data_IF_141507349522
#
_entry.id   IF_141507349522
#
_cell.length_a   1.000
_cell.length_b   1.000
_cell.length_c   1.000
_cell.angle_alpha   90.00
_cell.angle_beta   90.00
_cell.angle_gamma   90.00
#
_symmetry.space_group_name_H-M   'P 1'
#
loop_
_entity.id
_entity.type
_entity.pdbx_description
1 polymer ?
#
# COMPACT_ATOMS: atom_id res chain seq x y z
N UNK A 1 20.95 -56.41 10.33
CA UNK A 1 20.74 -55.41 11.47
C UNK A 1 22.22 -54.34 11.48
N UNK A 2 23.68 -54.99 11.25
CA UNK A 2 24.59 -54.75 11.43
C UNK A 2 25.34 -53.47 10.71
N UNK A 3 23.84 -53.16 9.46
CA UNK A 3 24.40 -52.31 8.27
C UNK A 3 23.80 -50.68 8.32
N UNK A 4 23.36 -50.41 9.27
CA UNK A 4 22.92 -49.34 9.83
C UNK A 4 23.46 -48.25 10.14
N UNK A 5 24.45 -48.72 11.26
CA UNK A 5 25.41 -47.70 11.81
C UNK A 5 26.35 -46.78 10.85
N UNK A 6 27.15 -47.58 9.85
CA UNK A 6 28.26 -47.01 9.20
C UNK A 6 27.16 -45.86 8.11
N UNK A 7 25.72 -45.93 7.82
CA UNK A 7 25.17 -44.90 7.18
C UNK A 7 24.96 -43.72 8.23
N UNK A 8 24.33 -44.02 9.56
CA UNK A 8 24.37 -43.42 10.03
C UNK A 8 25.49 -42.00 10.36
N UNK A 9 26.24 -42.46 10.77
CA UNK A 9 27.98 -42.07 11.15
C UNK A 9 28.07 -41.33 9.97
N UNK A 10 27.58 -41.83 8.55
CA UNK A 10 28.03 -40.86 7.34
C UNK A 10 26.90 -39.53 6.62
N UNK A 11 25.71 -40.03 7.55
CA UNK A 11 24.64 -39.12 7.95
C UNK A 11 25.52 -37.48 8.41
N UNK A 12 25.85 -37.53 9.97
CA UNK A 12 26.21 -36.89 10.67
C UNK A 12 27.32 -36.49 10.74
N UNK A 13 28.48 -36.70 9.86
CA UNK A 13 29.47 -36.31 9.22
C UNK A 13 28.65 -34.99 8.17
N UNK A 14 27.98 -35.67 7.39
CA UNK A 14 27.36 -34.43 6.15
C UNK A 14 26.45 -33.34 7.32
N UNK A 15 26.09 -33.77 8.05
CA UNK A 15 25.39 -32.36 8.72
C UNK A 15 26.38 -31.30 9.21
N UNK A 16 27.57 -32.12 10.25
CA UNK A 16 28.32 -30.94 10.62
C UNK A 16 29.23 -30.11 9.60
N UNK A 17 29.91 -30.76 8.30
CA UNK A 17 29.97 -30.45 7.51
C UNK A 17 29.29 -29.20 6.78
N UNK A 18 28.03 -29.35 6.39
CA UNK A 18 27.11 -28.42 5.83
C UNK A 18 26.82 -27.33 7.59
N UNK A 19 26.85 -27.44 8.77
CA UNK A 19 26.84 -26.75 9.62
C UNK A 19 27.90 -25.67 9.73
N UNK A 20 29.26 -26.51 9.61
CA UNK A 20 30.44 -25.37 9.33
C UNK A 20 30.44 -24.50 8.33
N UNK A 21 30.18 -25.02 7.20
CA UNK A 21 29.90 -24.30 6.12
C UNK A 21 28.97 -23.02 5.97
N UNK A 22 27.85 -23.55 6.95
CA UNK A 22 26.64 -22.46 7.00
C UNK A 22 27.45 -21.22 7.79
N UNK A 23 28.17 -21.72 9.54
CA UNK A 23 28.86 -20.84 9.97
C UNK A 23 29.79 -19.94 9.46
N UNK A 24 30.88 -20.46 8.03
CA UNK A 24 31.92 -19.73 7.95
C UNK A 24 31.39 -18.68 6.82
N UNK A 25 30.13 -18.82 6.08
CA UNK A 25 29.18 -18.11 5.22
C UNK A 25 28.76 -16.99 5.83
N UNK A 26 28.30 -16.99 7.05
CA UNK A 26 27.85 -16.10 8.24
C UNK A 26 28.99 -15.18 8.57
N UNK A 27 30.10 -16.07 8.57
CA UNK A 27 30.94 -14.98 9.17
C UNK A 27 31.48 -13.90 7.79
N UNK A 28 31.99 -14.57 7.01
CA UNK A 28 32.03 -14.00 5.78
C UNK A 28 30.71 -12.82 5.43
N UNK A 29 29.57 -12.97 4.88
CA UNK A 29 28.72 -11.93 5.37
C UNK A 29 28.72 -10.62 6.14
N UNK A 30 29.27 -11.42 7.37
CA UNK A 30 29.60 -10.37 8.30
C UNK A 30 30.91 -9.46 8.19
N UNK A 31 31.90 -10.00 7.47
CA UNK A 31 33.03 -9.22 7.04
C UNK A 31 33.00 -8.34 6.23
N UNK A 32 32.09 -8.85 4.92
CA UNK A 32 31.62 -7.88 4.02
C UNK A 32 30.64 -7.22 4.03
N UNK A 33 30.08 -6.96 5.35
CA UNK A 33 28.95 -6.28 5.66
C UNK A 33 29.61 -4.78 6.62
N UNK A 34 31.00 -5.35 7.20
CA UNK A 34 31.48 -4.25 8.19
C UNK A 34 32.56 -3.53 7.39
N UNK A 35 33.26 -4.37 5.96
CA UNK A 35 33.77 -3.58 5.19
C UNK A 35 33.61 -2.37 3.87
N UNK A 36 31.75 -3.16 3.55
CA UNK A 36 30.74 -1.58 3.34
C UNK A 36 30.87 -1.21 3.93
N UNK A 37 29.99 -1.32 5.58
CA UNK A 37 30.00 0.00 6.25
C UNK A 37 31.17 1.48 6.04
N UNK A 38 32.77 0.35 6.20
CA UNK A 38 34.19 0.97 6.45
C UNK A 38 34.04 2.10 4.96
N UNK A 39 33.79 1.53 3.84
CA UNK A 39 33.56 2.10 2.58
C UNK A 39 32.99 3.48 2.04
N UNK A 40 31.74 3.04 2.31
CA UNK A 40 30.23 4.04 3.05
C UNK A 40 30.89 5.24 3.52
N UNK A 41 31.27 4.91 5.21
CA UNK A 41 31.85 5.77 6.00
C UNK A 41 32.98 6.77 4.98
N UNK A 42 33.76 5.82 4.83
CA UNK A 42 35.10 7.02 3.92
C UNK A 42 34.47 8.06 2.55
N UNK A 43 33.11 7.32 1.85
CA UNK A 43 32.36 8.19 0.92
C UNK A 43 31.39 9.61 0.95
N UNK A 44 31.09 9.82 2.12
CA UNK A 44 30.64 10.72 2.48
C UNK A 44 31.09 12.21 2.59
N UNK A 45 30.94 12.58 1.52
CA UNK A 45 31.42 14.43 1.27
C UNK A 45 31.37 15.07 2.69
N UNK A 46 31.99 15.56 2.93
CA UNK A 46 31.97 16.16 4.29
C UNK A 46 30.91 17.69 4.21
N UNK A 47 29.07 17.60 4.51
CA UNK A 47 28.88 18.88 3.92
C UNK A 47 29.40 20.10 5.35
N UNK A 48 29.84 21.12 4.84
CA UNK A 48 30.02 22.15 5.74
C UNK A 48 29.05 22.73 5.99
N UNK A 49 28.58 23.15 7.35
CA UNK A 49 27.69 24.21 8.15
C UNK A 49 27.79 25.27 7.42
N UNK A 50 26.99 25.75 7.08
CA UNK A 50 26.88 27.39 6.48
C UNK A 50 27.34 28.68 7.23
N UNK A 51 28.28 29.39 7.27
CA UNK A 51 28.84 30.59 7.77
C UNK A 51 27.52 31.67 7.67
N UNK A 52 27.04 32.20 8.99
CA UNK A 52 26.64 33.45 8.77
C UNK A 52 27.49 34.72 8.52
N UNK A 53 26.99 35.31 7.74
CA UNK A 53 27.97 36.65 7.23
C UNK A 53 27.83 37.76 8.55
N UNK A 54 29.06 37.70 8.73
CA UNK A 54 29.75 39.16 9.25
C UNK A 54 30.40 40.47 9.03
N UNK A 55 30.61 41.50 9.46
CA UNK A 55 30.28 42.61 8.93
C UNK A 55 31.49 42.78 8.91
N UNK A 56 31.57 43.75 7.53
CA UNK A 56 33.03 44.27 7.07
C UNK A 56 33.56 45.51 8.25
N UNK A 57 34.70 45.18 8.38
CA UNK A 57 35.71 46.34 8.88
C UNK A 57 36.98 46.62 8.15
N UNK A 58 37.40 47.74 7.54
CA UNK A 58 38.43 47.80 6.85
C UNK A 58 39.61 48.61 7.59
N UNK A 59 40.85 49.17 7.13
CA UNK A 59 41.90 48.14 7.42
C UNK A 59 43.17 48.54 7.55
N UNK A 60 44.19 48.13 7.61
CA UNK A 60 45.48 48.63 7.85
C UNK A 60 46.54 48.31 6.96
N UNK A 61 47.54 48.93 5.72
CA UNK A 61 48.33 48.59 5.26
C UNK A 61 50.16 48.88 5.62
N UNK A 62 50.92 48.75 5.20
CA UNK A 62 51.78 47.65 4.31
C UNK A 62 53.04 47.44 4.35
N UNK A 63 53.83 46.43 5.05
CA UNK A 63 55.17 46.53 4.16
C UNK A 63 55.88 44.84 3.82
N UNK A 64 56.44 44.47 2.91
CA UNK A 64 57.21 44.70 1.91
C UNK A 64 57.88 43.35 1.41
N UNK A 65 58.30 43.42 0.11
CA UNK A 65 59.24 42.91 -0.81
C UNK A 65 59.31 40.76 -0.44
N UNK A 66 59.35 40.02 -1.08
CA UNK A 66 60.17 39.91 -2.33
C UNK A 66 61.42 39.12 -2.58
N UNK A 67 61.64 37.74 -2.42
CA UNK A 67 62.02 37.14 -2.90
C UNK A 67 63.74 37.24 -3.47
N UNK A 68 64.63 36.14 -4.02
CA UNK A 68 64.47 34.76 -4.20
C UNK A 68 65.21 33.52 -3.85
N UNK A 69 65.27 32.25 -4.59
CA UNK A 69 65.23 32.10 -5.36
C UNK A 69 64.92 30.41 -5.77
N UNK A 70 64.65 29.17 -6.62
CA UNK A 70 64.46 27.90 -7.06
C UNK A 70 65.24 27.73 -8.08
N UNK A 71 65.16 26.72 -8.75
CA UNK A 71 64.96 25.33 -8.65
C UNK A 71 66.44 24.20 -9.31
N UNK A 72 66.85 23.44 -9.68
CA UNK A 72 65.94 22.32 -9.69
C UNK A 72 66.66 20.71 -9.28
N UNK A 73 67.13 19.45 -9.94
CA UNK A 73 66.10 18.64 -9.43
C UNK A 73 67.08 16.93 -9.52
N UNK A 74 66.17 15.93 -9.39
CA UNK A 74 65.94 14.75 -9.35
C UNK A 74 67.51 13.83 -8.73
N UNK A 75 67.45 12.47 -7.95
CA UNK A 75 68.11 11.55 -8.69
C UNK A 75 67.38 10.69 -7.35
N UNK A 76 66.49 10.04 -7.59
CA UNK A 76 66.13 8.19 -6.74
C UNK A 76 66.80 7.14 -7.42
N UNK A 77 67.68 6.34 -6.65
CA UNK A 77 68.37 5.49 -7.40
C UNK A 77 69.48 4.47 -5.78
N UNK A 78 68.77 3.61 -5.36
CA UNK A 78 68.75 2.09 -5.11
C UNK A 78 69.95 1.80 -4.33
N UNK A 79 69.68 0.96 -2.58
CA UNK A 79 70.56 0.61 -1.79
C UNK A 79 71.47 -0.32 -2.39
N UNK A 80 72.46 -0.27 -1.77
CA UNK A 80 73.86 -1.69 -1.44
C UNK A 80 74.10 -2.22 0.00
N UNK A 81 74.36 -3.47 0.38
CA UNK A 81 74.68 -4.26 0.77
C UNK A 81 75.84 -4.64 1.74
N UNK A 82 75.82 -4.80 3.15
CA UNK A 82 76.72 -6.21 3.72
C UNK A 82 77.15 -5.39 5.12
N UNK A 83 77.70 -6.42 5.63
CA UNK A 83 77.11 -7.85 6.36
C UNK A 83 77.50 -8.29 7.94
N UNK A 84 77.03 -9.57 8.43
CA UNK A 84 77.22 -10.23 9.30
C UNK A 84 78.12 -10.25 10.20
N UNK A 85 78.75 -10.92 11.54
CA UNK A 85 77.89 -12.00 12.42
C UNK A 85 77.49 -11.23 13.94
N UNK A 86 77.98 -12.28 15.11
CA UNK A 86 77.36 -13.59 15.06
C UNK A 86 76.44 -14.23 16.58
N UNK A 87 75.97 -15.28 16.75
CA UNK A 87 75.78 -16.04 18.27
C UNK A 87 74.80 -15.40 19.04
N UNK A 88 74.00 -17.12 19.22
CA UNK A 88 73.12 -16.57 20.27
C UNK A 88 72.98 -16.81 21.13
N UNK A 89 72.39 -16.10 21.95
CA UNK A 89 72.59 -16.51 23.79
C UNK A 89 71.60 -16.20 24.10
N UNK A 90 71.42 -17.74 25.44
CA UNK A 90 70.14 -17.76 25.67
C UNK A 90 69.73 -16.96 26.80
N UNK A 91 68.49 -16.51 26.80
CA UNK A 91 67.45 -15.55 27.74
C UNK A 91 66.50 -16.81 28.66
N UNK A 92 66.91 -17.09 29.86
CA UNK A 92 65.88 -17.95 31.03
C UNK A 92 65.25 -17.07 31.18
N UNK A 93 63.72 -17.53 30.80
CA UNK A 93 62.67 -16.66 31.30
C UNK A 93 62.31 -17.73 32.67
N UNK A 94 62.48 -16.87 33.71
CA UNK A 94 62.22 -17.77 34.96
C UNK A 94 60.91 -18.67 35.21
N UNK A 95 60.55 -20.05 35.11
CA UNK A 95 59.43 -20.62 35.45
C UNK A 95 59.43 -20.40 36.94
N UNK A 96 58.60 -19.47 37.65
CA UNK A 96 57.54 -19.18 38.40
C UNK A 96 56.14 -20.27 38.31
N UNK A 97 55.98 -21.06 39.20
CA UNK A 97 54.81 -21.69 39.28
C UNK A 97 53.82 -21.20 39.31
N UNK A 98 53.13 -20.73 38.39
CA UNK A 98 51.28 -20.31 38.92
C UNK A 98 51.25 -21.90 38.70
N UNK A 99 50.59 -21.90 39.81
CA UNK A 99 49.26 -23.22 39.62
C UNK A 99 48.28 -23.03 38.94
N UNK A 100 48.42 -24.18 38.03
CA UNK A 100 47.45 -24.17 37.00
C UNK A 100 45.99 -24.66 37.64
N UNK A 101 45.12 -23.49 37.44
CA UNK A 101 43.81 -23.40 37.70
C UNK A 101 43.53 -24.15 36.26
N UNK A 102 42.48 -25.17 36.74
CA UNK A 102 42.43 -25.90 35.85
C UNK A 102 41.67 -24.78 34.51
N UNK A 103 42.18 -25.23 32.85
CA UNK A 103 41.88 -24.24 32.00
C UNK A 103 40.40 -25.02 31.52
N UNK A 104 39.94 -25.96 31.50
CA UNK A 104 38.39 -26.33 31.42
C UNK A 104 37.32 -25.40 32.31
N UNK A 105 37.53 -24.79 33.53
CA UNK A 105 36.85 -23.71 33.53
C UNK A 105 36.20 -22.52 32.71
N UNK A 106 37.17 -22.03 31.69
CA UNK A 106 36.32 -21.24 31.04
C UNK A 106 36.14 -21.77 30.30
N UNK A 107 36.29 -22.95 29.34
CA UNK A 107 35.73 -23.46 28.16
C UNK A 107 34.25 -24.30 28.25
N UNK A 108 33.88 -24.30 30.10
CA UNK A 108 32.73 -25.01 30.39
C UNK A 108 32.26 -23.65 30.74
N UNK A 109 32.56 -22.84 31.20
CA UNK A 109 31.79 -21.59 30.97
C UNK A 109 31.56 -20.59 29.68
N UNK A 110 32.06 -20.70 28.38
CA UNK A 110 31.46 -20.57 27.18
C UNK A 110 30.67 -21.27 26.36
N UNK A 111 30.59 -23.24 27.30
CA UNK A 111 29.70 -23.96 26.44
C UNK A 111 28.52 -24.05 27.46
N UNK A 112 28.55 -24.00 28.42
CA UNK A 112 27.08 -23.52 29.37
C UNK A 112 26.19 -22.41 28.90
N UNK A 113 27.21 -21.01 28.57
CA UNK A 113 26.67 -19.83 28.19
C UNK A 113 25.54 -19.98 27.06
N UNK A 114 26.94 -20.94 25.67
CA UNK A 114 25.69 -21.43 24.62
C UNK A 114 24.85 -21.88 24.67
N UNK A 115 24.81 -23.23 25.56
CA UNK A 115 23.82 -23.91 25.47
C UNK A 115 22.58 -23.39 25.95
N UNK A 116 22.71 -21.90 27.04
CA UNK A 116 21.69 -21.93 27.47
C UNK A 116 20.94 -20.81 27.32
N UNK A 117 21.99 -20.33 26.53
CA UNK A 117 21.27 -19.14 25.32
C UNK A 117 20.68 -20.24 24.01
N UNK A 118 20.86 -20.66 23.42
CA UNK A 118 20.43 -21.59 22.95
C UNK A 118 19.06 -22.26 22.97
N UNK A 119 19.09 -22.92 24.28
CA UNK A 119 18.23 -23.12 25.20
C UNK A 119 16.98 -22.05 24.97
N UNK A 120 17.25 -20.68 25.95
CA UNK A 120 16.56 -19.85 26.12
C UNK A 120 15.64 -19.48 24.12
N UNK A 121 16.95 -19.35 23.59
CA UNK A 121 16.21 -19.35 22.10
C UNK A 121 15.74 -20.28 21.45
N UNK A 122 15.27 -21.41 21.56
CA UNK A 122 14.70 -22.57 21.06
C UNK A 122 13.36 -22.68 22.14
N UNK A 123 13.36 -22.28 23.64
CA UNK A 123 12.22 -22.30 24.28
C UNK A 123 11.19 -20.94 23.65
N UNK A 124 12.30 -19.41 23.42
CA UNK A 124 11.45 -18.41 23.00
C UNK A 124 10.87 -18.81 21.06
N UNK A 125 11.71 -19.73 20.52
CA UNK A 125 10.91 -20.05 18.85
C UNK A 125 10.36 -21.17 19.20
N UNK A 126 9.67 -22.34 20.06
CA UNK A 126 9.09 -23.22 19.98
C UNK A 126 7.84 -22.33 20.86
N UNK A 127 7.72 -21.32 22.18
CA UNK A 127 6.86 -21.01 22.82
C UNK A 127 6.50 -20.22 22.08
N UNK A 128 6.82 -19.19 22.01
CA UNK A 128 6.32 -17.58 21.20
C UNK A 128 6.22 -17.83 19.82
N UNK A 129 7.01 -18.28 19.11
CA UNK A 129 6.66 -18.07 17.46
C UNK A 129 5.86 -19.77 16.62
N UNK A 130 6.11 -20.59 17.33
CA UNK A 130 5.51 -21.87 17.04
C UNK A 130 4.31 -22.49 17.22
N UNK A 131 4.23 -22.41 18.97
CA UNK A 131 3.30 -23.16 19.69
C UNK A 131 1.98 -22.15 19.74
N UNK A 132 2.46 -20.57 19.29
CA UNK A 132 1.18 -19.61 19.58
C UNK A 132 0.77 -20.11 18.33
N UNK A 133 1.09 -19.66 16.75
CA UNK A 133 0.64 -19.38 15.93
C UNK A 133 -0.12 -21.49 15.73
N UNK A 134 0.39 -22.30 15.91
CA UNK A 134 -0.64 -23.83 16.40
C UNK A 134 -1.36 -23.48 16.66
N UNK A 135 -1.43 -23.02 17.96
CA UNK A 135 -2.72 -22.62 18.61
C UNK A 135 -3.81 -21.56 17.93
N UNK A 136 -2.99 -20.44 17.53
CA UNK A 136 -4.45 -20.22 16.94
C UNK A 136 -4.86 -20.44 15.74
N UNK A 137 -4.05 -21.47 14.78
CA UNK A 137 -4.52 -22.59 13.58
C UNK A 137 -5.80 -23.48 14.17
N UNK A 138 -5.50 -23.75 15.35
CA UNK A 138 -6.07 -24.94 16.11
C UNK A 138 -7.44 -24.27 16.52
N UNK A 139 -6.94 -23.09 17.30
CA UNK A 139 -8.90 -22.59 17.73
C UNK A 139 -9.49 -21.94 16.79
N UNK A 140 -9.07 -21.54 15.66
CA UNK A 140 -9.62 -20.93 14.44
C UNK A 140 -10.60 -22.33 14.11
N UNK A 141 -9.85 -23.08 13.45
CA UNK A 141 -10.40 -24.81 13.15
C UNK A 141 -11.77 -25.11 14.51
N UNK A 142 -11.18 -25.17 15.07
CA UNK A 142 -11.83 -25.49 16.11
C UNK A 142 -13.50 -24.76 16.25
N UNK A 143 -13.39 -23.30 16.50
CA UNK A 143 -14.29 -22.36 16.32
C UNK A 143 -15.04 -22.73 14.97
N UNK A 144 -14.33 -22.82 14.17
CA UNK A 144 -15.03 -23.00 12.68
C UNK A 144 -15.62 -24.35 12.47
N UNK A 145 -15.01 -25.45 13.22
CA UNK A 145 -16.16 -26.96 13.02
C UNK A 145 -17.39 -26.43 14.41
N UNK A 146 -16.76 -25.78 15.23
CA UNK A 146 -17.77 -25.99 16.14
C UNK A 146 -19.21 -25.29 16.33
N UNK A 147 -18.86 -24.39 15.41
CA UNK A 147 -19.70 -23.35 14.91
C UNK A 147 -20.69 -24.12 13.24
N UNK A 148 -19.91 -24.69 12.64
CA UNK A 148 -20.65 -25.46 11.71
C UNK A 148 -21.37 -26.19 12.38
N UNK A 149 -20.88 -27.42 13.12
CA UNK A 149 -21.42 -28.37 13.55
C UNK A 149 -22.93 -27.92 14.66
N UNK A 150 -22.86 -26.62 15.12
CA UNK A 150 -23.67 -25.90 15.98
C UNK A 150 -25.15 -25.47 14.58
N UNK A 151 -24.65 -25.25 13.15
CA UNK A 151 -25.27 -24.91 12.84
C UNK A 151 -26.44 -26.03 12.02
N UNK A 152 -25.20 -27.15 11.81
CA UNK A 152 -25.54 -28.23 10.81
C UNK A 152 -27.00 -29.23 11.68
N UNK A 153 -26.60 -28.99 12.98
CA UNK A 153 -27.57 -29.90 14.16
C UNK A 153 -28.35 -28.97 14.73
N UNK A 154 -29.06 -27.85 14.12
CA UNK A 154 -29.66 -26.90 14.84
C UNK A 154 -29.81 -26.69 15.70
N UNK A 155 -28.44 -26.47 16.87
CA UNK A 155 -28.93 -26.65 18.15
C UNK A 155 -28.31 -25.36 18.35
N UNK A 156 -28.09 -24.36 17.74
CA UNK A 156 -28.56 -22.28 17.46
C UNK A 156 -29.68 -22.14 16.29
N UNK A 157 -30.55 -21.77 16.83
CA UNK A 157 -32.04 -21.10 16.29
C UNK A 157 -31.26 -20.09 15.13
N UNK A 158 -31.57 -19.51 13.96
CA UNK A 158 -31.52 -18.63 13.00
C UNK A 158 -31.24 -17.47 13.59
N UNK A 159 -32.35 -16.95 14.73
CA UNK A 159 -32.50 -15.49 15.10
C UNK A 159 -31.01 -15.41 16.45
N UNK A 160 -30.75 -16.65 16.91
CA UNK A 160 -29.71 -16.60 18.15
C UNK A 160 -28.31 -16.51 17.48
N UNK A 161 -27.80 -17.19 16.07
CA UNK A 161 -26.74 -16.74 15.76
C UNK A 161 -26.74 -15.54 15.18
N UNK A 162 -27.73 -14.54 14.58
CA UNK A 162 -27.80 -13.13 14.28
C UNK A 162 -27.37 -12.52 15.42
N UNK A 163 -28.44 -12.95 16.10
CA UNK A 163 -28.26 -11.75 17.81
C UNK A 163 -26.92 -12.04 18.69
N UNK A 164 -26.23 -13.39 18.68
CA UNK A 164 -24.84 -13.48 19.05
C UNK A 164 -23.59 -12.62 18.01
N UNK A 165 -23.84 -12.69 16.84
CA UNK A 165 -23.30 -12.28 15.80
C UNK A 165 -23.33 -10.34 16.20
N UNK A 166 -24.31 -10.31 16.59
CA UNK A 166 -24.61 -8.74 16.58
C UNK A 166 -23.65 -8.44 17.64
N UNK A 167 -24.00 -8.88 19.17
CA UNK A 167 -23.48 -8.87 20.40
C UNK A 167 -22.00 -8.96 20.14
N UNK A 168 -21.67 -9.78 20.07
CA UNK A 168 -19.71 -9.53 19.69
C UNK A 168 -19.48 -8.98 18.76
N UNK A 169 -20.00 -8.71 17.64
CA UNK A 169 -19.74 -7.18 16.55
C UNK A 169 -19.48 -6.13 17.55
N UNK A 170 -20.69 -5.49 18.15
CA UNK A 170 -20.87 -4.41 19.14
C UNK A 170 -19.87 -4.67 20.22
N UNK A 171 -19.12 -5.61 20.67
CA UNK A 171 -18.70 -5.71 21.71
C UNK A 171 -17.15 -5.33 21.19
N UNK A 172 -17.01 -6.08 19.98
CA UNK A 172 -15.75 -6.06 19.62
C UNK A 172 -15.58 -4.77 19.10
N UNK A 173 -16.90 -3.67 18.93
CA UNK A 173 -16.61 -1.92 18.83
C UNK A 173 -16.51 -1.32 20.10
N UNK A 174 -17.46 -1.96 20.89
CA UNK A 174 -16.92 -1.07 22.16
C UNK A 174 -15.44 -1.51 22.77
N UNK A 175 -15.26 -3.11 23.04
CA UNK A 175 -13.80 -3.01 23.29
C UNK A 175 -12.73 -2.29 22.83
N UNK A 176 -12.87 -2.19 21.34
CA UNK A 176 -12.02 -1.43 20.51
C UNK A 176 -12.36 0.60 20.90
N UNK A 177 -13.09 0.69 21.27
CA UNK A 177 -13.13 2.62 21.43
C UNK A 177 -12.84 2.15 22.83
N UNK A 178 -13.20 1.73 24.24
CA UNK A 178 -12.34 1.59 25.59
C UNK A 178 -11.16 1.33 25.35
N UNK A 179 -10.67 0.58 24.83
CA UNK A 179 -8.90 0.35 24.77
C UNK A 179 -7.98 1.85 23.79
N UNK A 180 -8.29 2.22 22.86
CA UNK A 180 -8.09 3.33 21.77
C UNK A 180 -7.21 4.44 22.57
N UNK A 181 -7.02 4.75 24.19
CA UNK A 181 -6.28 5.26 24.49
C UNK A 181 -5.06 4.89 25.07
N UNK A 182 -5.08 3.66 24.98
CA UNK A 182 -3.53 3.23 25.24
C UNK A 182 -2.81 2.24 24.18
N UNK A 183 -3.72 1.54 23.33
CA UNK A 183 -3.66 0.70 21.65
C UNK A 183 -3.83 1.22 20.71
N UNK A 184 -3.65 2.40 20.23
CA UNK A 184 -4.81 3.15 19.48
C UNK A 184 -4.56 2.46 18.20
N UNK A 185 -3.23 1.88 17.46
CA UNK A 185 -3.22 0.77 15.87
C UNK A 185 -4.39 -0.75 16.35
N UNK A 186 -4.34 -0.88 17.51
CA UNK A 186 -4.57 -2.41 18.03
C UNK A 186 -5.71 -1.91 17.73
N UNK A 187 -7.04 -1.18 18.65
CA UNK A 187 -7.64 -0.81 19.00
C UNK A 187 -8.39 -0.18 17.39
N UNK A 188 -7.78 0.15 16.15
CA UNK A 188 -8.29 0.75 14.80
C UNK A 188 -8.62 -0.98 14.25
N UNK A 189 -7.91 -1.91 14.60
CA UNK A 189 -7.31 -3.20 13.91
C UNK A 189 -8.89 -3.77 14.52
N UNK A 190 -8.88 -4.20 16.15
CA UNK A 190 -10.00 -4.54 16.38
C UNK A 190 -11.86 -3.67 16.32
N UNK A 191 -11.69 -2.28 16.04
CA UNK A 191 -12.96 -1.80 16.01
C UNK A 191 -13.22 -1.99 14.25
N UNK A 192 -11.72 -2.12 13.07
CA UNK A 192 -12.46 -2.48 12.16
C UNK A 192 -12.92 -4.07 11.73
N UNK A 193 -12.56 -5.20 12.53
CA UNK A 193 -12.61 -6.20 12.13
C UNK A 193 -14.24 -6.13 13.05
N UNK A 194 -14.57 -5.30 14.19
CA UNK A 194 -16.44 -5.53 14.32
C UNK A 194 -17.05 -4.99 13.95
N UNK A 195 -16.87 -3.92 12.74
CA UNK A 195 -17.45 -3.45 11.82
C UNK A 195 -17.74 -4.80 10.84
N UNK A 196 -16.42 -5.07 10.29
CA UNK A 196 -16.63 -6.12 9.20
C UNK A 196 -17.65 -7.63 9.68
N UNK A 197 -17.50 -7.79 11.02
CA UNK A 197 -18.50 -8.83 11.63
C UNK A 197 -20.04 -8.05 11.62
N UNK A 198 -20.21 -6.65 11.88
CA UNK A 198 -21.64 -6.15 11.75
C UNK A 198 -22.15 -6.03 10.39
N UNK A 199 -21.20 -5.80 9.46
CA UNK A 199 -21.71 -6.46 7.66
C UNK A 199 -21.84 -7.76 7.76
N UNK A 200 -21.28 -8.69 7.82
CA UNK A 200 -21.81 -10.19 7.52
C UNK A 200 -22.43 -10.35 7.95
N UNK A 201 -22.97 -10.40 9.15
CA UNK A 201 -24.05 -10.84 10.35
C UNK A 201 -25.26 -9.93 9.93
N UNK A 202 -25.08 -8.76 9.09
CA UNK A 202 -26.67 -8.12 8.62
C UNK A 202 -26.66 -8.52 7.30
N UNK A 203 -25.30 -9.22 6.63
CA UNK A 203 -26.08 -9.70 5.37
C UNK A 203 -26.56 -11.46 5.51
N UNK A 204 -26.33 -11.94 6.31
CA UNK A 204 -26.57 -13.63 6.83
C UNK A 204 -28.16 -13.26 6.93
N UNK A 205 -28.44 -12.44 8.15
CA UNK A 205 -29.88 -11.90 8.40
C UNK A 205 -31.01 -11.66 7.28
N UNK A 206 -30.50 -11.02 6.10
CA UNK A 206 -30.95 -10.64 5.03
C UNK A 206 -30.94 -12.42 4.16
N UNK A 207 -29.96 -12.17 3.61
CA UNK A 207 -29.65 -13.14 2.38
C UNK A 207 -29.58 -14.74 3.07
N UNK A 208 -29.34 -15.33 4.06
CA UNK A 208 -29.68 -16.97 4.14
C UNK A 208 -30.50 -16.88 5.15
N UNK A 209 -30.91 -16.13 6.18
CA UNK A 209 -32.08 -16.71 7.31
C UNK A 209 -33.25 -15.50 6.87
N UNK A 210 -33.78 -14.48 6.14
CA UNK A 210 -34.54 -13.66 5.62
C UNK A 210 -35.49 -13.25 6.93
N UNK A 211 -34.86 -13.01 7.95
CA UNK A 211 -34.88 -12.26 9.02
C UNK A 211 -35.36 -11.24 8.97
N UNK A 212 -34.96 -10.23 7.95
CA UNK A 212 -34.74 -8.21 7.23
C UNK A 212 -35.49 -8.29 6.39
N UNK A 213 -35.77 -7.57 6.30
CA UNK A 213 -36.61 -6.87 4.59
C UNK A 213 -35.37 -6.60 3.97
N UNK A 214 -34.99 -6.43 2.75
CA UNK A 214 -33.80 -5.33 2.03
C UNK A 214 -33.04 -4.35 2.48
N UNK A 215 -34.72 -3.30 2.99
CA UNK A 215 -34.70 -2.11 2.58
C UNK A 215 -34.30 -1.78 4.40
N UNK A 216 -34.31 -2.53 5.01
CA UNK A 216 -33.97 -2.58 6.74
C UNK A 216 -32.40 -2.92 6.64
N UNK A 217 -31.82 -3.79 5.63
CA UNK A 217 -30.67 -4.52 5.85
C UNK A 217 -29.59 -3.31 5.51
N UNK A 218 -30.11 -2.53 3.78
CA UNK A 218 -29.38 -1.55 3.09
C UNK A 218 -29.43 -0.33 4.43
N UNK A 219 -30.51 -0.35 4.97
CA UNK A 219 -30.00 0.90 5.93
C UNK A 219 -29.34 0.81 6.74
N UNK A 220 -29.38 -0.59 7.37
CA UNK A 220 -28.20 -1.06 8.48
C UNK A 220 -26.93 -0.59 7.79
N UNK A 221 -26.21 -1.29 7.22
CA UNK A 221 -25.52 -1.36 6.24
C UNK A 221 -24.99 0.20 5.87
N UNK A 222 -26.04 1.20 5.81
CA UNK A 222 -25.25 2.51 5.64
C UNK A 222 -25.34 3.09 6.52
N UNK A 223 -25.88 3.10 7.91
CA UNK A 223 -25.53 3.49 8.98
C UNK A 223 -24.45 3.24 9.54
N UNK A 224 -23.90 2.05 9.39
CA UNK A 224 -22.80 1.19 9.70
C UNK A 224 -21.05 1.86 9.18
N UNK A 225 -21.89 2.20 7.84
CA UNK A 225 -20.83 2.58 6.95
C UNK A 225 -20.44 3.77 7.52
N UNK A 226 -21.38 5.13 7.62
CA UNK A 226 -21.23 6.45 8.45
C UNK A 226 -20.60 6.48 9.69
N UNK A 227 -21.16 5.55 10.84
CA UNK A 227 -20.02 4.92 11.63
C UNK A 227 -18.44 4.81 11.75
N UNK A 228 -18.67 4.20 10.65
CA UNK A 228 -17.70 3.94 10.35
C UNK A 228 -16.78 5.27 9.76
N UNK A 229 -16.81 6.00 8.75
CA UNK A 229 -16.61 6.85 8.31
C UNK A 229 -16.24 8.30 9.80
N UNK A 230 -17.14 7.92 10.60
CA UNK A 230 -17.02 9.02 11.57
C UNK A 230 -16.14 8.69 12.47
N UNK A 231 -15.64 7.15 12.78
CA UNK A 231 -14.53 6.74 13.55
C UNK A 231 -13.37 6.40 12.52
N UNK A 232 -13.51 6.52 11.44
CA UNK A 232 -12.16 6.71 10.61
C UNK A 232 -11.30 7.92 10.55
N UNK A 233 -12.49 9.34 10.70
CA UNK A 233 -11.82 10.46 11.05
C UNK A 233 -11.47 10.67 12.86
N UNK A 234 -12.23 9.97 13.41
CA UNK A 234 -12.28 10.00 15.40
C UNK A 234 -10.93 9.73 15.37
N UNK A 235 -10.19 8.93 14.91
CA UNK A 235 -8.55 7.91 14.98
C UNK A 235 -8.36 8.30 13.87
N UNK A 236 -7.89 9.16 13.03
CA UNK A 236 -7.31 9.73 12.21
C UNK A 236 -6.48 8.48 11.51
N UNK A 237 -7.31 7.44 11.46
CA UNK A 237 -6.45 6.37 10.92
C UNK A 237 -6.91 5.54 9.26
N UNK A 238 -6.03 5.87 8.35
CA UNK A 238 -6.76 5.18 7.03
C UNK A 238 -7.55 3.92 6.74
N UNK A 239 -6.60 2.99 7.74
CA UNK A 239 -7.16 1.64 7.24
C UNK A 239 -8.66 1.36 7.59
N UNK A 240 -9.34 2.23 8.39
CA UNK A 240 -10.21 1.61 9.03
C UNK A 240 -11.38 2.26 8.10
N UNK A 241 -11.11 3.97 7.34
CA UNK A 241 -11.98 4.06 6.51
C UNK A 241 -11.64 3.06 4.89
N UNK A 242 -10.80 1.99 4.76
CA UNK A 242 -10.60 1.07 3.94
C UNK A 242 -11.56 0.28 4.43
N UNK A 243 -11.47 -0.02 5.21
CA UNK A 243 -12.46 -1.38 5.70
C UNK A 243 -13.93 -1.02 5.26
N UNK A 244 -14.10 0.48 5.81
CA UNK A 244 -15.51 0.68 5.65
C UNK A 244 -15.88 1.00 4.32
N UNK A 245 -14.84 1.85 3.03
CA UNK A 245 -14.90 1.78 1.81
C UNK A 245 -14.97 0.17 1.39
N UNK A 246 -14.74 -0.34 1.50
CA UNK A 246 -14.50 -1.90 0.46
C UNK A 246 -16.13 -2.50 1.08
N UNK A 247 -16.41 -2.67 1.90
CA UNK A 247 -17.69 -2.62 2.83
C UNK A 247 -18.73 -2.00 2.37
N UNK A 248 -18.67 -0.60 2.10
CA UNK A 248 -19.66 0.10 1.92
C UNK A 248 -20.02 0.25 -0.20
N UNK A 249 -18.63 -0.54 -0.71
CA UNK A 249 -18.37 -0.41 -2.18
C UNK A 249 -19.51 -2.46 -2.32
N UNK A 250 -19.53 -2.82 -1.19
CA UNK A 250 -19.97 -4.50 -1.32
C UNK A 250 -21.67 -4.66 -1.56
N UNK A 251 -21.91 -3.58 -0.78
CA UNK A 251 -23.60 -3.64 -0.40
C UNK A 251 -24.40 -3.75 -1.38
N UNK A 252 -24.48 -3.09 -2.72
CA UNK A 252 -25.58 -3.31 -4.28
C UNK A 252 -25.13 -4.71 -4.51
N UNK A 253 -24.22 -5.14 -4.20
CA UNK A 253 -23.83 -6.59 -4.84
C UNK A 253 -24.49 -7.64 -3.68
N UNK A 254 -24.10 -7.38 -2.34
CA UNK A 254 -24.89 -8.09 -1.37
C UNK A 254 -26.34 -8.46 -1.15
N UNK A 255 -26.82 -6.97 -1.40
CA UNK A 255 -28.13 -7.12 -1.41
C UNK A 255 -28.94 -6.76 -2.81
N UNK A 256 -28.15 -6.78 -3.77
CA UNK A 256 -29.06 -7.04 -5.17
C UNK A 256 -30.32 -7.95 -5.17
N UNK A 257 -30.81 -8.07 -5.72
CA UNK A 257 -32.38 -8.51 -6.01
C UNK A 257 -32.45 -8.56 -7.68
N UNK A 258 -31.27 -9.35 -8.64
CA UNK A 258 -31.38 -9.21 -10.01
C UNK A 258 -32.15 -8.23 -10.61
N UNK A 259 -33.11 -6.98 -10.00
CA UNK A 259 -33.83 -6.63 -10.86
C UNK A 259 -33.56 -5.50 -11.82
N UNK A 260 -32.17 -5.41 -12.80
CA UNK A 260 -31.63 -4.10 -13.07
C UNK A 260 -32.21 -3.11 -13.06
N UNK A 261 -32.19 -2.66 -11.78
CA UNK A 261 -32.03 -1.22 -11.45
C UNK A 261 -30.41 -0.49 -11.63
N UNK A 262 -30.01 -0.45 -12.16
CA UNK A 262 -28.39 0.30 -12.97
C UNK A 262 -28.48 1.52 -12.25
N UNK A 263 -29.68 2.33 -12.06
CA UNK A 263 -29.69 3.69 -11.88
C UNK A 263 -29.40 3.70 -10.31
N UNK A 264 -30.08 2.88 -9.91
CA UNK A 264 -29.97 2.76 -8.01
C UNK A 264 -28.26 2.49 -7.26
N UNK A 265 -28.02 1.55 -8.33
CA UNK A 265 -26.29 1.12 -8.40
C UNK A 265 -25.30 2.31 -8.42
N UNK A 266 -25.81 3.08 -9.57
CA UNK A 266 -25.18 4.44 -9.89
C UNK A 266 -24.86 5.70 -8.73
N UNK A 267 -26.69 5.54 -8.42
CA UNK A 267 -26.81 6.97 -7.12
C UNK A 267 -26.02 6.88 -5.77
N UNK A 268 -26.04 5.11 -5.94
CA UNK A 268 -25.53 4.85 -4.47
C UNK A 268 -23.93 5.26 -4.46
N UNK A 269 -23.19 4.52 -5.63
CA UNK A 269 -21.77 4.87 -5.97
C UNK A 269 -21.33 6.08 -6.07
N UNK A 270 -21.91 6.67 -7.08
CA UNK A 270 -22.28 8.04 -6.45
C UNK A 270 -22.26 9.00 -5.44
N UNK A 271 -23.03 8.74 -4.57
CA UNK A 271 -22.86 8.98 -2.94
C UNK A 271 -22.14 8.74 -2.06
N UNK A 272 -21.20 7.13 -2.50
CA UNK A 272 -19.92 6.78 -1.89
C UNK A 272 -18.86 7.31 -2.43
N UNK A 273 -18.72 8.17 -3.38
CA UNK A 273 -17.40 8.74 -3.88
C UNK A 273 -17.67 10.40 -3.61
N UNK A 274 -19.16 11.23 -3.06
CA UNK A 274 -19.17 12.09 -2.14
C UNK A 274 -19.27 12.33 -0.55
N UNK A 275 -18.77 10.93 -0.51
CA UNK A 275 -18.44 10.64 1.29
C UNK A 275 -16.68 10.88 1.04
N UNK A 276 -16.30 10.00 -0.30
CA UNK A 276 -15.11 10.27 -0.06
C UNK A 276 -14.24 11.55 -0.60
N UNK A 277 -14.78 12.48 -0.98
CA UNK A 277 -14.67 13.74 -0.96
C UNK A 277 -14.82 14.81 0.28
N UNK A 278 -16.06 14.05 1.01
CA UNK A 278 -16.27 14.96 2.23
C UNK A 278 -15.28 14.42 3.03
N UNK A 279 -15.06 13.61 3.17
CA UNK A 279 -13.58 12.86 3.79
C UNK A 279 -12.13 13.83 3.52
N UNK A 280 -11.77 13.86 1.97
CA UNK A 280 -10.45 14.30 1.68
C UNK A 280 -10.64 16.04 1.95
N UNK A 281 -11.89 16.93 2.28
CA UNK A 281 -11.41 18.21 2.49
C UNK A 281 -11.18 18.81 3.92
N UNK A 282 -11.20 17.12 5.00
CA UNK A 282 -10.69 17.29 6.21
C UNK A 282 -9.12 16.89 6.43
N UNK A 283 -9.10 15.67 5.66
CA UNK A 283 -7.89 14.76 5.48
C UNK A 283 -7.69 13.83 3.96
N UNK A 284 -6.80 14.26 3.03
CA UNK A 284 -6.93 13.77 2.18
C UNK A 284 -5.36 12.29 1.97
N UNK A 285 -6.30 11.53 2.20
CA UNK A 285 -5.70 9.85 2.48
C UNK A 285 -5.39 8.86 0.65
N UNK A 286 -4.25 9.95 0.08
CA UNK A 286 -3.74 9.46 -1.23
C UNK A 286 -4.64 8.06 -1.81
N UNK A 287 -4.75 7.21 -0.87
CA UNK A 287 -4.74 5.68 -1.58
C UNK A 287 -6.43 5.43 -1.02
N UNK A 288 -7.12 6.02 -0.03
CA UNK A 288 -8.11 6.13 -0.45
C UNK A 288 -9.16 6.57 -1.45
N UNK A 289 -8.24 7.72 -2.02
CA UNK A 289 -9.10 8.26 -2.89
C UNK A 289 -8.88 7.33 -4.57
N UNK A 290 -7.37 6.59 -4.72
CA UNK A 290 -6.60 5.66 -5.60
C UNK A 290 -7.92 4.20 -5.49
N UNK A 291 -8.53 3.57 -4.40
CA UNK A 291 -8.72 2.51 -4.39
C UNK A 291 -10.30 2.77 -4.28
N UNK A 292 -10.74 4.21 -4.03
CA UNK A 292 -12.81 4.78 -4.51
C UNK A 292 -12.89 4.75 -6.19
N UNK A 293 -11.41 5.07 -6.64
CA UNK A 293 -11.48 5.51 -7.97
C UNK A 293 -11.42 4.25 -8.72
N UNK A 294 -10.62 2.80 -8.16
CA UNK A 294 -10.48 2.04 -8.52
C UNK A 294 -11.78 0.93 -8.74
N UNK A 295 -12.84 0.83 -7.46
CA UNK A 295 -13.75 0.18 -7.75
C UNK A 295 -15.28 1.25 -8.39
N UNK A 296 -15.25 2.08 -8.82
CA UNK A 296 -16.22 3.07 -9.07
C UNK A 296 -15.89 2.57 -10.57
N UNK A 297 -14.77 2.67 -10.95
CA UNK A 297 -13.52 2.32 -12.80
C UNK A 297 -14.31 0.85 -12.96
N UNK A 298 -14.38 0.69 -12.21
CA UNK A 298 -14.54 -1.47 -12.02
C UNK A 298 -15.66 -1.80 -12.35
N UNK A 299 -16.50 -1.10 -11.46
CA UNK A 299 -18.36 -1.25 -11.24
C UNK A 299 -18.70 -0.82 -12.46
N UNK A 300 -18.48 0.69 -13.08
CA UNK A 300 -18.75 1.13 -14.44
C UNK A 300 -18.05 0.33 -15.75
N UNK A 301 -17.11 -0.38 -16.01
CA UNK A 301 -16.72 -1.05 -16.71
C UNK A 301 -17.01 -2.24 -16.96
N UNK A 302 -17.41 -3.26 -15.58
CA UNK A 302 -17.91 -4.11 -16.07
C UNK A 302 -19.39 -4.12 -16.49
N UNK A 303 -20.41 -3.13 -15.81
CA UNK A 303 -22.02 -2.80 -16.43
C UNK A 303 -21.86 -2.68 -17.59
N UNK A 304 -20.72 -1.71 -18.19
CA UNK A 304 -20.42 -1.18 -19.63
C UNK A 304 -20.42 -2.89 -19.97
N UNK A 305 -19.35 -3.27 -20.00
CA UNK A 305 -19.15 -4.58 -20.78
C UNK A 305 -20.13 -5.72 -21.00
N UNK A 306 -20.96 -5.75 -19.54
CA UNK A 306 -21.98 -6.76 -19.57
C UNK A 306 -23.48 -6.36 -20.00
N UNK A 307 -23.61 -5.40 -19.73
CA UNK A 307 -25.29 -5.49 -19.79
C UNK A 307 -25.39 -3.70 -20.60
N UNK A 308 -24.78 -3.12 -21.47
CA UNK A 308 -24.40 -1.97 -22.09
C UNK A 308 -25.89 -2.29 -23.20
N UNK A 309 -26.81 -1.44 -23.34
CA UNK A 309 -27.52 -1.05 -25.18
C UNK A 309 -27.46 0.32 -25.11
N UNK A 310 -26.78 0.57 -26.76
CA UNK A 310 -26.74 1.95 -26.63
C UNK A 310 -28.49 2.70 -26.90
N UNK A 311 -29.74 1.69 -27.20
CA UNK A 311 -30.68 2.30 -27.40
C UNK A 311 -31.20 2.74 -26.20
N UNK A 312 -31.03 1.95 -24.71
CA UNK A 312 -31.53 2.18 -23.52
C UNK A 312 -30.80 2.89 -22.50
N UNK A 313 -29.47 2.67 -22.50
CA UNK A 313 -28.79 2.98 -21.26
C UNK A 313 -27.55 4.18 -21.60
N UNK A 314 -27.79 5.08 -23.22
CA UNK A 314 -26.88 5.70 -23.45
C UNK A 314 -26.89 6.90 -22.00
N UNK A 315 -27.98 7.71 -21.72
CA UNK A 315 -28.46 8.24 -21.12
C UNK A 315 -27.91 8.45 -19.82
N UNK A 316 -28.34 7.24 -19.35
CA UNK A 316 -27.54 6.73 -17.68
C UNK A 316 -26.43 6.39 -17.72
N UNK A 317 -25.31 6.06 -18.80
CA UNK A 317 -23.79 5.83 -18.88
C UNK A 317 -23.09 7.61 -18.93
N UNK A 318 -23.85 7.97 -20.03
CA UNK A 318 -23.15 9.60 -20.02
C UNK A 318 -23.21 10.45 -18.73
N UNK A 319 -24.48 10.68 -17.72
CA UNK A 319 -25.08 10.94 -16.76
C UNK A 319 -24.28 10.71 -15.82
N UNK A 320 -23.92 9.23 -15.55
CA UNK A 320 -23.45 9.06 -14.52
C UNK A 320 -21.42 9.06 -14.76
N UNK A 321 -21.31 8.86 -15.69
CA UNK A 321 -20.06 8.96 -16.03
C UNK A 321 -19.60 10.76 -16.21
N UNK A 322 -20.57 11.26 -16.24
CA UNK A 322 -20.11 13.30 -15.97
C UNK A 322 -20.21 13.34 -14.81
N UNK A 323 -21.34 12.68 -14.08
CA UNK A 323 -21.04 12.83 -12.34
C UNK A 323 -19.53 12.43 -11.40
N UNK A 324 -19.30 11.02 -11.67
CA UNK A 324 -18.28 10.05 -11.39
C UNK A 324 -16.93 11.34 -12.00
N UNK A 325 -16.90 11.84 -13.04
CA UNK A 325 -16.04 12.84 -13.53
C UNK A 325 -15.63 14.00 -12.98
N UNK A 326 -16.72 14.46 -12.39
CA UNK A 326 -16.90 15.76 -11.95
C UNK A 326 -16.70 15.56 -9.70
N UNK A 327 -17.17 14.29 -9.25
CA UNK A 327 -17.02 13.85 -8.24
C UNK A 327 -15.30 14.19 -8.26
N UNK A 328 -14.71 13.33 -8.62
CA UNK A 328 -13.01 13.08 -8.97
C UNK A 328 -12.50 14.42 -9.29
N UNK A 329 -12.78 15.21 -9.95
CA UNK A 329 -12.37 16.17 -10.30
C UNK A 329 -12.26 17.59 -9.19
N UNK A 330 -13.57 17.87 -8.70
CA UNK A 330 -13.69 18.38 -7.42
C UNK A 330 -12.73 17.85 -6.82
N UNK A 331 -12.88 16.67 -6.22
CA UNK A 331 -12.11 16.21 -5.43
C UNK A 331 -10.35 16.45 -5.24
N UNK A 332 -9.70 16.51 -6.38
CA UNK A 332 -8.45 17.04 -7.18
C UNK A 332 -8.31 18.45 -6.96
N UNK A 333 -9.02 19.52 -7.40
CA UNK A 333 -8.92 20.97 -6.95
C UNK A 333 -9.28 21.45 -5.54
N UNK A 334 -10.39 20.63 -4.82
CA UNK A 334 -10.16 21.09 -3.57
C UNK A 334 -9.21 20.81 -2.70
N UNK A 335 -8.32 19.27 -3.20
CA UNK A 335 -6.81 18.72 -2.48
C UNK A 335 -5.99 19.78 -3.24
N UNK A 336 -6.30 20.14 -4.16
CA UNK A 336 -4.88 21.01 -4.33
C UNK A 336 -4.85 22.71 -3.88
N UNK A 337 -6.03 23.16 -3.66
CA UNK A 337 -6.55 24.08 -3.35
C UNK A 337 -6.19 24.47 -1.70
N UNK A 338 -6.68 23.46 -0.53
CA UNK A 338 -6.46 23.08 0.41
C UNK A 338 -5.29 22.76 0.92
N UNK A 339 -4.82 21.59 0.25
CA UNK A 339 -3.00 21.21 0.80
C UNK A 339 -1.94 21.31 -0.27
N UNK A 340 -1.21 22.56 -0.22
CA UNK A 340 -0.57 22.81 -0.77
C UNK A 340 1.01 22.45 -0.77
N UNK A 341 0.73 20.89 -0.85
CA UNK A 341 1.85 19.96 -1.52
C UNK A 341 2.06 19.61 -3.02
N UNK A 342 3.10 19.44 -3.53
CA UNK A 342 3.43 19.08 -5.17
C UNK A 342 2.94 18.11 -5.48
N UNK A 343 2.10 17.90 -6.14
CA UNK A 343 0.90 17.17 -6.71
C UNK A 343 2.28 15.57 -7.15
N UNK A 344 1.99 14.62 -7.04
CA UNK A 344 2.91 13.73 -6.96
C UNK A 344 2.52 13.30 -8.15
N UNK A 345 3.13 12.68 -9.04
CA UNK A 345 2.79 12.24 -10.21
C UNK A 345 1.65 10.90 -10.90
N UNK A 346 1.68 10.63 -9.36
CA UNK A 346 0.69 9.51 -9.51
C UNK A 346 -1.11 9.60 -9.28
N UNK A 347 -1.25 10.72 -8.77
CA UNK A 347 -2.22 11.74 -8.64
C UNK A 347 -2.47 12.12 -9.96
N UNK A 348 -1.92 12.57 -10.76
CA UNK A 348 -2.10 12.87 -11.89
C UNK A 348 -2.51 11.75 -13.06
N UNK A 349 -2.11 10.43 -13.10
CA UNK A 349 -1.77 9.32 -13.02
C UNK A 349 -3.56 8.75 -13.61
N UNK A 350 -4.32 9.04 -11.92
CA UNK A 350 -5.34 8.36 -11.59
C UNK A 350 -6.57 9.71 -12.34
N UNK A 351 -6.22 10.56 -12.37
CA UNK A 351 -6.87 11.93 -13.22
C UNK A 351 -7.18 11.71 -14.71
N UNK A 352 -5.83 11.45 -15.29
CA UNK A 352 -6.00 11.37 -16.56
C UNK A 352 -6.80 9.93 -17.25
N UNK A 353 -6.34 8.66 -16.00
CA UNK A 353 -6.88 7.56 -16.63
C UNK A 353 -8.27 7.80 -16.67
N UNK A 354 -9.04 8.55 -16.04
CA UNK A 354 -10.52 8.88 -15.59
C UNK A 354 -10.85 9.76 -16.93
N UNK A 355 -10.01 10.46 -17.33
CA UNK A 355 -10.41 11.33 -18.17
C UNK A 355 -9.80 10.89 -19.87
N UNK A 356 -9.18 9.96 -20.14
CA UNK A 356 -8.99 9.08 -20.56
C UNK A 356 -9.95 7.73 -21.16
N UNK A 357 -10.11 7.38 -19.82
CA UNK A 357 -11.76 6.49 -20.50
C UNK A 357 -12.72 6.97 -20.69
N UNK A 358 -12.98 8.49 -20.24
CA UNK A 358 -14.11 9.62 -20.60
C UNK A 358 -13.90 9.96 -22.18
N UNK A 359 -12.80 10.33 -22.60
CA UNK A 359 -13.00 10.71 -24.07
C UNK A 359 -12.67 9.09 -24.99
N UNK A 360 -12.31 8.30 -24.62
CA UNK A 360 -12.67 6.44 -24.75
C UNK A 360 -14.14 6.74 -25.19
N UNK A 361 -14.70 6.71 -24.14
CA UNK A 361 -16.52 6.32 -24.02
C UNK A 361 -16.92 7.33 -25.30
N UNK A 362 -16.34 8.65 -24.89
CA UNK A 362 -17.09 9.99 -25.87
C UNK A 362 -16.60 9.74 -27.75
N UNK A 363 -15.40 8.69 -27.89
CA UNK A 363 -14.93 8.83 -29.18
C UNK A 363 -15.88 7.51 -29.89
N UNK A 364 -15.81 6.12 -29.02
CA UNK A 364 -16.71 4.99 -29.37
C UNK A 364 -18.34 5.48 -29.51
N UNK A 365 -18.91 6.05 -28.61
CA UNK A 365 -20.19 6.81 -29.22
C UNK A 365 -20.36 7.32 -29.79
N UNK A 366 -19.36 8.79 -30.21
CA UNK A 366 -19.91 9.20 -31.35
C UNK A 366 -19.06 8.22 -33.21
N UNK A 367 -18.48 7.39 -32.75
CA UNK A 367 -18.36 6.39 -33.78
C UNK A 367 -19.67 5.08 -34.15
N UNK A 368 -20.26 4.75 -33.06
CA UNK A 368 -21.66 4.24 -33.66
C UNK A 368 -22.41 5.32 -33.71
N UNK A 369 -22.34 6.38 -33.57
CA UNK A 369 -23.91 7.53 -34.06
C UNK A 369 -23.15 7.68 -35.25
N UNK A 370 -22.39 8.30 -35.80
CA UNK A 370 -21.77 8.44 -37.11
C UNK A 370 -22.27 6.91 -38.01
N UNK A 371 -21.99 5.72 -37.45
CA UNK A 371 -21.89 4.63 -37.97
C UNK A 371 -23.63 4.16 -38.51
N UNK A 372 -24.55 4.82 -37.47
CA UNK A 372 -25.99 4.65 -37.50
C UNK A 372 -26.30 5.60 -38.14
N UNK A 373 -26.22 7.13 -38.17
CA UNK A 373 -26.06 8.20 -39.57
C UNK A 373 -26.27 8.10 -40.86
N UNK A 374 -24.58 7.86 -41.00
CA UNK A 374 -24.46 7.41 -42.30
C UNK A 374 -25.94 6.18 -42.72
N UNK A 375 -26.39 4.99 -42.70
CA UNK A 375 -26.85 3.88 -42.62
C UNK A 375 -28.22 4.29 -42.32
N UNK A 376 -28.63 5.66 -41.97
CA UNK A 376 -30.04 6.46 -41.93
C UNK A 376 -29.64 6.59 -42.73
N UNK A 377 -28.77 7.36 -43.52
CA UNK A 377 -28.92 8.74 -44.72
C UNK A 377 -29.01 7.90 -46.12
N UNK A 378 -28.48 6.83 -45.89
CA UNK A 378 -28.27 6.24 -47.10
C UNK A 378 -30.07 5.37 -47.71
N UNK A 379 -30.75 4.85 -45.91
CA UNK A 379 -31.71 4.24 -46.41
C UNK A 379 -32.95 4.85 -47.02
N UNK A 380 -32.68 6.62 -46.54
CA UNK A 380 -33.50 7.40 -46.74
C UNK A 380 -33.82 7.80 -48.27
N UNK A 381 -32.04 7.79 -48.67
CA UNK A 381 -31.70 8.28 -50.00
C UNK A 381 -31.71 7.42 -51.29
N UNK A 382 -31.68 6.23 -50.55
CA UNK A 382 -31.79 4.68 -51.61
C UNK A 382 -34.00 4.91 -51.41
N UNK A 383 -34.53 4.96 -50.88
CA UNK A 383 -35.78 5.03 -51.34
C UNK A 383 -36.76 6.61 -51.88
N UNK A 384 -35.94 7.76 -51.65
CA UNK A 384 -36.38 8.83 -52.70
C UNK A 384 -34.64 9.71 -52.84
N UNK A 385 -34.92 9.44 -54.34
CA UNK A 385 -34.15 10.21 -54.53
C UNK A 385 -33.90 12.07 -55.01
N UNK A 386 -34.29 12.73 -53.61
CA UNK A 386 -34.19 14.02 -53.39
C UNK A 386 -33.36 14.38 -52.25
N UNK A 387 -32.78 15.60 -52.49
CA UNK A 387 -31.79 16.51 -51.82
C UNK A 387 -32.25 17.32 -50.44
N UNK A 388 -31.77 16.75 -49.61
CA UNK A 388 -32.90 17.58 -48.01
C UNK A 388 -31.40 18.64 -47.53
N UNK A 389 -32.48 19.72 -47.42
CA UNK A 389 -31.80 21.01 -46.73
C UNK A 389 -31.38 20.98 -44.99
N UNK A 390 -30.74 22.26 -44.83
CA UNK A 390 -30.95 22.31 -43.37
C UNK A 390 -32.44 22.71 -42.18
N UNK A 391 -32.35 21.41 -41.60
CA UNK A 391 -33.73 22.34 -41.18
C UNK A 391 -33.80 21.36 -39.23
N UNK A 392 -32.44 21.09 -38.76
CA UNK A 392 -32.49 20.23 -37.74
C UNK A 392 -31.95 20.43 -36.69
N UNK A 393 -31.33 21.65 -36.75
CA UNK A 393 -29.78 22.56 -36.20
C UNK A 393 -30.23 23.07 -34.57
N UNK A 394 -32.05 23.15 -34.02
CA UNK A 394 -32.65 24.37 -33.66
C UNK A 394 -32.50 23.77 -31.74
N UNK A 395 -32.39 22.19 -31.81
CA UNK A 395 -33.02 21.34 -30.58
C UNK A 395 -32.06 21.27 -29.65
N UNK A 396 -29.94 21.36 -30.35
CA UNK A 396 -29.40 19.96 -29.81
C UNK A 396 -28.17 20.76 -29.69
N UNK A 397 -28.76 22.12 -28.72
CA UNK A 397 -27.19 23.12 -28.29
C UNK A 397 -26.64 22.78 -26.80
N UNK A 398 -27.57 22.58 -26.03
CA UNK A 398 -27.08 22.66 -24.64
C UNK A 398 -25.68 21.01 -24.36
N UNK A 399 -26.69 20.08 -25.27
CA UNK A 399 -25.52 19.09 -24.48
C UNK A 399 -24.11 18.98 -25.59
N UNK A 400 -24.19 19.36 -26.63
CA UNK A 400 -22.84 19.88 -27.78
C UNK A 400 -21.71 20.79 -26.42
N UNK A 401 -22.08 21.66 -25.73
CA UNK A 401 -21.60 22.19 -24.63
C UNK A 401 -20.28 21.57 -23.35
N UNK A 402 -21.11 20.51 -23.45
CA UNK A 402 -20.23 19.51 -22.14
C UNK A 402 -19.55 19.07 -22.68
N UNK A 403 -19.45 18.03 -23.70
CA UNK A 403 -18.20 17.54 -24.56
C UNK A 403 -17.98 18.20 -25.37
N UNK A 404 -18.11 19.79 -25.91
CA UNK A 404 -17.27 20.42 -26.27
C UNK A 404 -16.01 21.34 -25.39
N UNK A 405 -15.84 20.82 -24.10
CA UNK A 405 -14.95 21.63 -23.40
C UNK A 405 -13.51 21.29 -24.29
N UNK A 406 -13.40 22.14 -25.22
CA UNK A 406 -11.74 22.15 -26.40
C UNK A 406 -11.26 23.05 -25.09
N UNK A 407 -10.24 21.90 -23.44
CA UNK A 407 -9.32 22.13 -23.20
C UNK A 407 -8.38 22.60 -24.75
N UNK A 408 -7.76 23.40 -25.32
CA UNK A 408 -7.32 23.89 -26.18
C UNK A 408 -6.25 22.90 -25.85
N UNK A 409 -5.80 21.99 -26.78
CA UNK A 409 -4.41 21.04 -26.27
C UNK A 409 -3.47 21.61 -26.83
N UNK A 410 -3.48 23.03 -27.95
CA UNK A 410 -2.45 23.90 -27.81
C UNK A 410 -2.45 24.58 -26.71
N UNK A 411 -3.12 25.08 -25.68
CA UNK A 411 -2.93 25.86 -24.83
C UNK A 411 -2.42 25.18 -23.55
N UNK A 412 -2.56 23.91 -23.38
CA UNK A 412 -1.81 22.56 -22.17
C UNK A 412 -0.71 22.35 -22.93
N UNK A 413 0.15 22.16 -24.07
CA UNK A 413 1.23 22.34 -24.83
C UNK A 413 2.02 23.76 -24.57
N UNK A 414 1.59 24.74 -24.42
CA UNK A 414 1.67 26.25 -24.22
C UNK A 414 2.37 26.13 -23.07
N UNK A 415 1.04 25.86 -21.58
CA UNK A 415 1.84 25.81 -21.00
C UNK A 415 2.97 24.75 -20.15
N UNK A 416 2.96 23.52 -20.55
CA UNK A 416 3.79 22.30 -20.67
C UNK A 416 5.23 22.89 -20.92
N UNK A 417 5.26 23.60 -22.10
CA UNK A 417 6.61 24.33 -22.88
C UNK A 417 6.48 25.45 -21.63
N UNK A 418 6.43 25.89 -21.15
CA UNK A 418 6.76 26.92 -20.46
C UNK A 418 7.51 26.48 -19.13
N UNK A 419 6.82 25.51 -18.40
CA UNK A 419 7.06 24.49 -17.44
C UNK A 419 8.18 24.16 -17.51
N UNK A 420 8.76 23.76 -18.83
CA UNK A 420 9.90 22.80 -19.11
C UNK A 420 10.92 23.45 -19.42
N UNK A 421 11.08 24.89 -19.73
CA UNK A 421 12.18 25.42 -20.52
C UNK A 421 12.25 26.49 -19.46
N UNK A 422 12.04 26.63 -18.26
CA UNK A 422 12.12 27.97 -17.23
C UNK A 422 13.24 27.80 -15.92
N UNK A 423 13.69 26.72 -16.12
CA UNK A 423 15.18 26.67 -15.23
C UNK A 423 16.04 26.82 -15.69
#
# INVERSE_FOLDING_TARGET
MSDLDPTIAALEARLDSLVRTQIDFQVEVTAIRKELSRLRGAQRPESQPFARPQSVTPPSPPQQHQQPSPPPPVTERQNPREADPPAFGSYQRQAKAAEAEPATGKYTRYFNNYVDNARGDLEKFIGENLISKIGIIVLILGVGIGAKYAIDNELVSPLARIVIGYVFGFGLVGLAVWIKAKYLKFSAVLLSGGMAILYFITYFAYSAYQLIDQRTSFALMVMFTIFTVVAAVVYNLQVIAHVGLVGAYAVPFLLSNDSGNYPALFIYVSFLNVGVLAISVKRYWRLLFYTSSFFTWSIFGLWFATEYSSESHLYLALGTLAVFFAIFFATKVIHGVVHTESDTRESLIATVGTTVIFIYFCRDQRATRYGRRIRSDFRIAGSRGTRVGSGLEQVYWPFSSLCGISVHVADLRSLVRRSIFAG
#
